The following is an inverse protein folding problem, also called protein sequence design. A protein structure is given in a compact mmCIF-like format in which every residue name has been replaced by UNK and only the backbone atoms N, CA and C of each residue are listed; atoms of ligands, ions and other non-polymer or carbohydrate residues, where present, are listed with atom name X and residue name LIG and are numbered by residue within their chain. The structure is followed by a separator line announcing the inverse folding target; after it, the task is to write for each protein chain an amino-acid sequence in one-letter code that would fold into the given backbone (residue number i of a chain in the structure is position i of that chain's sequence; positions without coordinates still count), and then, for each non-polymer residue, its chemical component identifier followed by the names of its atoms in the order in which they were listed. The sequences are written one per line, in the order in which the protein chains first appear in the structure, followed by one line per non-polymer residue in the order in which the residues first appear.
data_IF_196495312616
#
_entry.id   IF_196495312616
#
_cell.length_a   1.000
_cell.length_b   1.000
_cell.length_c   1.000
_cell.angle_alpha   90.00
_cell.angle_beta   90.00
_cell.angle_gamma   90.00
#
_symmetry.space_group_name_H-M   'P 1'
#
loop_
_entity.id
_entity.type
_entity.pdbx_description
1 polymer ?
#
# COMPACT_ATOMS: atom_id res chain seq x y z
N UNK A 1 -6.06 0.40 5.55
CA UNK A 1 -6.67 1.44 5.94
C UNK A 1 -7.03 2.28 4.99
N UNK A 2 -7.22 3.47 4.61
CA UNK A 2 -7.64 4.22 3.40
C UNK A 2 -6.45 5.19 3.93
N UNK A 3 -5.62 5.94 2.81
CA UNK A 3 -4.74 7.01 1.96
C UNK A 3 -5.47 8.30 2.18
N UNK A 4 -4.83 9.68 2.44
CA UNK A 4 -5.38 10.97 2.83
C UNK A 4 -4.69 11.46 1.98
N UNK A 5 -5.29 12.60 1.18
CA UNK A 5 -4.15 13.88 0.57
C UNK A 5 -3.44 14.31 1.44
N UNK A 6 -2.32 13.91 0.36
CA UNK A 6 -0.47 14.23 1.08
C UNK A 6 0.04 13.07 1.53
N UNK A 7 -0.57 11.95 1.78
CA UNK A 7 0.30 10.72 1.92
C UNK A 7 1.21 10.11 0.86
N UNK A 8 2.34 9.79 1.35
CA UNK A 8 3.26 9.14 0.55
C UNK A 8 2.98 7.65 0.02
N UNK A 9 2.93 7.38 -0.74
CA UNK A 9 2.88 5.93 -1.15
C UNK A 9 3.63 5.33 -2.15
N UNK A 10 3.70 3.75 -2.33
CA UNK A 10 4.72 2.99 -2.88
C UNK A 10 3.29 2.53 -4.35
N UNK A 11 3.54 2.72 -5.54
CA UNK A 11 2.89 2.26 -6.54
C UNK A 11 3.14 1.11 -6.74
N UNK A 12 1.72 0.13 -6.98
CA UNK A 12 2.43 -1.29 -7.51
C UNK A 12 1.36 -2.01 -8.80
N UNK A 13 1.28 -1.80 -9.69
CA UNK A 13 0.56 -1.85 -10.72
C UNK A 13 1.81 -1.45 -11.86
N UNK A 14 1.69 -3.22 -12.44
CA UNK A 14 2.81 -4.02 -13.35
C UNK A 14 1.88 -3.15 -15.08
N UNK A 15 0.59 -2.88 -14.83
CA UNK A 15 0.55 -1.79 -16.43
C UNK A 15 0.57 -0.38 -16.67
N UNK A 16 1.36 0.32 -15.32
CA UNK A 16 1.78 1.71 -14.87
C UNK A 16 3.41 1.67 -14.83
N UNK A 17 3.40 2.99 -15.46
CA UNK A 17 4.96 3.05 -15.83
C UNK A 17 5.37 3.63 -14.43
N UNK A 18 4.99 3.48 -13.49
CA UNK A 18 5.44 4.31 -12.00
C UNK A 18 5.25 3.36 -11.36
N UNK A 19 5.42 1.70 -11.46
CA UNK A 19 5.62 0.46 -10.91
C UNK A 19 6.66 0.83 -10.05
N UNK A 20 6.57 0.39 -8.59
CA UNK A 20 7.54 0.45 -7.43
C UNK A 20 8.04 2.03 -7.33
N UNK A 21 7.46 2.68 -7.54
CA UNK A 21 8.11 4.49 -7.67
C UNK A 21 6.82 4.97 -6.10
N UNK A 22 7.69 5.88 -5.48
CA UNK A 22 7.27 6.62 -4.18
C UNK A 22 6.29 7.74 -4.96
N UNK A 23 5.36 8.31 -4.92
CA UNK A 23 4.03 9.30 -4.73
C UNK A 23 3.39 9.33 -4.04
N UNK A 24 2.60 10.96 -4.36
CA UNK A 24 2.00 11.54 -3.14
C UNK A 24 0.85 11.84 -3.74
N UNK A 25 -0.43 11.09 -2.82
CA UNK A 25 -1.28 10.92 -2.31
C UNK A 25 -2.34 12.62 -2.82
N UNK A 26 -2.77 12.70 -4.19
CA UNK A 26 -3.17 14.04 -4.66
C UNK A 26 -4.73 14.39 -4.41
N UNK A 27 -5.31 13.38 -4.46
CA UNK A 27 -6.76 13.25 -4.69
C UNK A 27 -7.51 11.92 -4.19
N UNK A 28 -8.43 11.83 -3.58
CA UNK A 28 -9.35 10.89 -3.29
C UNK A 28 -10.63 11.19 -3.76
N UNK A 29 -10.77 9.95 -4.45
CA UNK A 29 -12.28 10.02 -4.99
C UNK A 29 -13.55 8.73 -4.32
N UNK A 30 -13.84 9.00 -3.40
CA UNK A 30 -14.62 8.06 -2.64
C UNK A 30 -15.53 7.59 -3.50
N UNK A 31 -15.93 6.54 -4.00
CA UNK A 31 -17.18 5.71 -4.64
C UNK A 31 -18.21 5.90 -3.60
N UNK A 32 -19.48 6.05 -4.09
CA UNK A 32 -20.74 5.96 -3.34
C UNK A 32 -21.24 4.51 -3.01
N UNK A 33 -20.69 3.46 -3.57
CA UNK A 33 -20.87 2.02 -3.36
C UNK A 33 -19.69 1.41 -3.37
N UNK A 34 -18.41 1.74 -3.05
CA UNK A 34 -17.19 0.79 -3.25
C UNK A 34 -15.70 1.46 -2.92
N UNK A 35 -14.58 1.17 -3.28
CA UNK A 35 -13.33 1.17 -2.86
C UNK A 35 -13.09 2.51 -3.30
N UNK A 36 -12.10 3.16 -2.78
CA UNK A 36 -11.98 4.75 -2.73
C UNK A 36 -10.63 4.40 -4.48
N UNK A 37 -10.74 5.65 -5.20
CA UNK A 37 -10.18 5.46 -6.21
C UNK A 37 -9.11 6.29 -5.79
N UNK A 38 -7.64 6.75 -5.88
CA UNK A 38 -6.48 7.86 -5.87
C UNK A 38 -5.60 8.29 -6.92
N UNK A 39 -5.61 9.47 -6.81
CA UNK A 39 -4.40 10.35 -8.23
C UNK A 39 -3.25 10.31 -7.22
N UNK A 40 -1.82 9.72 -7.63
CA UNK A 40 -0.92 9.71 -7.10
C UNK A 40 0.34 10.38 -7.96
N UNK A 41 0.92 11.50 -7.48
CA UNK A 41 1.84 12.46 -8.27
C UNK A 41 3.26 12.02 -7.75
N UNK A 42 3.74 11.65 -9.02
CA UNK A 42 5.34 11.72 -9.00
C UNK A 42 6.44 12.38 -9.86
N UNK A 43 7.13 12.32 -9.88
CA UNK A 43 8.46 13.75 -9.91
C UNK A 43 8.15 13.91 -11.93
N UNK A 44 8.21 12.94 -12.48
CA UNK A 44 7.96 13.04 -13.99
C UNK A 44 6.42 12.82 -14.20
N UNK A 45 5.16 12.98 -13.34
CA UNK A 45 4.07 13.02 -14.14
C UNK A 45 2.87 12.29 -12.66
N UNK A 46 1.98 12.12 -12.70
CA UNK A 46 0.48 11.25 -12.16
C UNK A 46 -0.26 10.48 -12.95
N UNK A 47 -0.48 9.88 -11.72
CA UNK A 47 -1.76 8.55 -12.26
C UNK A 47 -2.65 8.49 -11.42
N UNK A 48 -3.97 8.58 -11.98
CA UNK A 48 -5.23 8.68 -11.42
C UNK A 48 -6.16 7.66 -11.48
N UNK A 49 -6.93 7.26 -10.65
CA UNK A 49 -7.64 6.05 -10.29
C UNK A 49 -6.93 4.70 -10.27
N UNK A 50 -6.48 4.97 -9.62
CA UNK A 50 -5.46 3.69 -8.91
C UNK A 50 -6.13 3.18 -7.18
N UNK A 51 -6.47 1.79 -7.30
CA UNK A 51 -7.06 1.15 -6.62
C UNK A 51 -6.18 1.25 -5.08
N UNK A 52 -6.66 1.26 -4.11
CA UNK A 52 -6.03 1.25 -2.91
C UNK A 52 -5.69 0.00 -2.91
N UNK A 53 -6.04 -1.06 -3.05
CA UNK A 53 -4.74 -2.85 -3.18
C UNK A 53 -3.42 -2.14 -4.14
N UNK A 54 -3.27 -1.02 -4.87
CA UNK A 54 -1.88 -1.34 -5.55
C UNK A 54 -1.48 0.18 -4.90
N UNK A 55 -1.85 0.72 -3.96
CA UNK A 55 -0.98 1.33 -2.82
C UNK A 55 -0.36 0.85 -1.58
N UNK A 56 0.92 1.24 -1.49
CA UNK A 56 1.52 0.78 0.15
C UNK A 56 1.74 2.09 0.92
N UNK A 57 1.58 2.42 1.81
CA UNK A 57 2.47 3.52 2.51
C UNK A 57 3.86 3.57 2.53
N UNK A 58 4.55 4.41 2.03
CA UNK A 58 5.90 4.73 2.04
C UNK A 58 6.49 5.41 3.44
N UNK A 59 5.58 5.55 3.91
CA UNK A 59 6.45 5.75 6.12
C UNK A 59 6.08 4.19 6.43
N UNK A 60 6.93 4.19 6.56
CA UNK A 60 7.24 2.99 7.77
C UNK A 60 5.96 3.00 9.50
N UNK A 61 5.05 3.35 9.58
CA UNK A 61 4.53 3.47 10.94
C UNK A 61 3.35 2.43 11.02
N UNK A 62 3.50 1.16 10.93
CA UNK A 62 2.52 0.08 11.15
C UNK A 62 3.93 -1.17 11.32
N UNK A 63 4.55 -1.11 12.11
CA UNK A 63 5.59 -2.03 12.80
C UNK A 63 4.47 -2.91 13.43
N UNK A 64 4.17 -4.10 12.26
CA UNK A 64 3.54 -5.37 12.49
C UNK A 64 4.86 -6.23 12.46
N UNK A 65 5.53 -6.37 13.84
CA UNK A 65 6.27 -7.14 14.51
C UNK A 65 5.06 -8.28 14.90
N UNK A 66 4.53 -9.35 13.94
CA UNK A 66 4.62 -10.72 14.93
C UNK A 66 5.59 -11.70 14.67
N UNK A 67 6.14 -11.51 16.36
CA UNK A 67 6.89 -12.67 16.41
C UNK A 67 6.15 -13.82 16.98
N UNK A 68 5.50 -14.54 16.24
CA UNK A 68 4.49 -15.84 16.22
C UNK A 68 5.64 -16.48 15.19
N UNK A 69 6.39 -17.44 16.10
CA UNK A 69 6.43 -18.95 15.67
C UNK A 69 7.25 -19.33 16.16
N UNK A 70 7.55 -19.28 17.64
CA UNK A 70 7.76 -20.38 18.91
C UNK A 70 6.86 -21.87 18.93
N UNK A 71 6.59 -22.24 18.09
CA UNK A 71 6.13 -23.74 17.83
C UNK A 71 7.44 -24.55 18.39
N UNK A 72 7.35 -24.74 19.81
CA UNK A 72 8.16 -25.80 20.56
C UNK A 72 7.89 -27.23 19.73
N UNK A 73 8.45 -27.62 18.86
CA UNK A 73 8.73 -29.13 18.04
C UNK A 73 8.36 -29.76 18.85
N UNK A 74 7.10 -30.83 19.32
CA UNK A 74 7.05 -32.19 20.03
C UNK A 74 8.19 -33.23 19.44
N UNK A 75 9.21 -33.88 19.88
CA UNK A 75 10.08 -34.46 19.83
C UNK A 75 9.75 -35.78 20.54
N UNK A 76 9.00 -36.60 19.84
CA UNK A 76 8.24 -37.63 19.93
C UNK A 76 10.07 -39.00 20.56
N UNK A 77 9.69 -39.60 20.97
CA UNK A 77 10.73 -41.35 20.92
C UNK A 77 11.88 -41.38 21.50
N UNK A 78 11.83 -42.04 23.06
CA UNK A 78 13.39 -42.64 23.68
C UNK A 78 12.31 -43.27 24.86
#
# INVERSE_FOLDING_TARGET
MSFEEDDEVVLHDKHSEFDGETGTVTQVVETMFGEPNYTVSFDDGQEAGVPEDNLELAEDDESEEDPDEGEDEEVDDA
#
